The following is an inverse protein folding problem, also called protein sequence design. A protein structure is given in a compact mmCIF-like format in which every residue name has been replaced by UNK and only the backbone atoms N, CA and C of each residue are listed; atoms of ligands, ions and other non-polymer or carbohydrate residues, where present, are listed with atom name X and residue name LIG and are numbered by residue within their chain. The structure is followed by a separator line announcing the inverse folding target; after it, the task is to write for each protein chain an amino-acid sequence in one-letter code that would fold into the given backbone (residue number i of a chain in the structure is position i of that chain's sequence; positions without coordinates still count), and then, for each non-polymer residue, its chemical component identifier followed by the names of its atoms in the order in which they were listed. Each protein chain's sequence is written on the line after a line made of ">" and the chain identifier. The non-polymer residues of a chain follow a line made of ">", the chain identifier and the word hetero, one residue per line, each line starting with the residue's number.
data_IF_383891367778
#
_entry.id   IF_383891367778
#
_cell.length_a   1.000
_cell.length_b   1.000
_cell.length_c   1.000
_cell.angle_alpha   90.00
_cell.angle_beta   90.00
_cell.angle_gamma   90.00
#
_symmetry.space_group_name_H-M   'P 1'
#
loop_
_entity.id
_entity.type
_entity.pdbx_description
1 polymer ?
#
# COMPACT_ATOMS: atom_id res chain seq x y z
N UNK A 1 -5.16 43.72 0.61
CA UNK A 1 -4.15 43.21 1.62
C UNK A 1 -5.38 42.67 2.38
N UNK A 2 -5.06 41.12 2.25
CA UNK A 2 -6.09 40.31 3.35
C UNK A 2 -5.36 39.66 4.25
N UNK A 3 -6.47 40.78 5.52
CA UNK A 3 -6.44 40.62 6.77
C UNK A 3 -6.17 38.97 6.97
N UNK A 4 -4.73 38.63 7.92
CA UNK A 4 -4.66 37.63 8.18
C UNK A 4 -5.50 37.21 9.05
N UNK A 5 -6.47 36.54 9.01
CA UNK A 5 -7.61 36.26 9.92
C UNK A 5 -6.86 35.20 11.27
N UNK A 6 -7.12 35.74 12.69
CA UNK A 6 -6.20 35.47 13.60
C UNK A 6 -7.02 34.26 14.05
N UNK A 7 -6.17 33.20 14.21
CA UNK A 7 -6.75 31.91 14.49
C UNK A 7 -7.22 31.25 14.27
N UNK A 8 -6.65 30.71 12.87
CA UNK A 8 -7.03 30.28 11.55
C UNK A 8 -6.69 28.61 11.39
N UNK A 9 -5.62 28.31 12.19
CA UNK A 9 -5.31 26.71 12.03
C UNK A 9 -4.99 26.15 13.03
N UNK A 10 -5.54 24.90 13.02
CA UNK A 10 -4.99 23.84 14.16
C UNK A 10 -4.31 23.00 14.03
N UNK A 11 -3.48 22.49 15.10
CA UNK A 11 -2.03 21.89 14.55
C UNK A 11 -2.31 20.25 14.86
N UNK A 12 -1.56 19.05 13.99
CA UNK A 12 -1.93 17.71 15.02
C UNK A 12 -0.69 17.56 14.54
N UNK A 13 -0.30 16.77 15.97
CA UNK A 13 1.06 16.38 15.93
C UNK A 13 0.74 15.19 16.16
N UNK A 14 1.43 13.87 14.94
CA UNK A 14 1.54 12.63 15.22
C UNK A 14 2.97 11.78 15.60
N UNK A 15 3.06 10.87 15.81
CA UNK A 15 4.17 9.99 15.74
C UNK A 15 5.09 10.63 17.05
N UNK A 16 4.21 10.50 18.27
CA UNK A 16 5.03 11.15 19.44
C UNK A 16 5.60 9.99 19.47
N UNK A 17 6.56 10.12 20.19
CA UNK A 17 7.83 8.95 21.03
C UNK A 17 8.74 9.50 21.13
N UNK A 18 8.57 11.19 21.56
CA UNK A 18 9.69 11.39 22.68
C UNK A 18 9.25 12.80 23.16
N UNK A 19 8.90 13.28 24.52
CA UNK A 19 9.12 14.61 24.58
C UNK A 19 9.74 15.56 24.34
N UNK A 20 11.47 14.91 24.29
CA UNK A 20 12.04 16.02 23.96
C UNK A 20 11.85 16.68 22.74
N UNK A 21 11.66 15.74 21.59
CA UNK A 21 11.28 16.00 20.31
C UNK A 21 10.28 16.58 20.32
N UNK A 22 9.21 16.04 21.18
CA UNK A 22 7.88 17.55 21.49
C UNK A 22 8.12 18.66 21.61
N UNK A 23 8.36 18.79 23.01
CA UNK A 23 9.03 20.41 23.37
C UNK A 23 9.94 20.82 21.80
N UNK A 24 10.50 20.39 21.47
CA UNK A 24 11.02 21.09 20.12
C UNK A 24 10.46 21.67 18.94
N UNK A 25 9.12 20.73 19.22
CA UNK A 25 7.91 20.73 17.89
C UNK A 25 7.46 21.93 18.12
N UNK A 26 6.97 21.83 19.98
CA UNK A 26 5.83 22.86 20.30
C UNK A 26 6.52 24.25 19.83
N UNK A 27 8.38 24.43 20.55
CA UNK A 27 8.99 25.58 20.59
C UNK A 27 8.74 26.32 19.15
N UNK A 28 8.90 25.99 18.03
CA UNK A 28 9.24 26.39 16.69
C UNK A 28 7.88 26.68 16.44
N UNK A 29 6.80 25.86 16.95
CA UNK A 29 5.16 27.15 17.08
C UNK A 29 5.08 28.13 17.16
N UNK A 30 5.80 28.50 18.01
CA UNK A 30 5.86 30.18 18.86
C UNK A 30 5.40 31.09 17.76
N UNK A 31 6.33 30.86 16.66
CA UNK A 31 6.44 32.23 15.57
C UNK A 31 4.96 32.09 15.03
N UNK A 32 4.11 30.83 15.24
CA UNK A 32 2.77 30.87 14.09
C UNK A 32 1.47 31.26 14.85
N UNK A 33 1.95 31.32 16.60
CA UNK A 33 1.50 31.45 17.81
C UNK A 33 0.10 32.59 17.49
N UNK A 34 -0.19 33.28 17.08
CA UNK A 34 -1.17 34.19 16.71
C UNK A 34 -1.97 33.84 15.66
N UNK A 35 -1.70 32.34 15.12
CA UNK A 35 -2.72 31.78 13.93
C UNK A 35 -2.88 30.48 14.27
N UNK A 36 -2.95 30.18 15.55
CA UNK A 36 -2.87 28.57 16.00
C UNK A 36 -4.23 28.92 16.93
N UNK A 37 -4.86 28.31 16.66
CA UNK A 37 -6.58 28.15 17.70
C UNK A 37 -6.09 26.90 18.56
N UNK A 38 -5.60 25.68 18.21
CA UNK A 38 -5.89 24.49 19.13
C UNK A 38 -4.56 23.80 18.64
N UNK A 39 -4.02 22.98 19.40
CA UNK A 39 -3.01 21.32 19.69
C UNK A 39 -3.76 20.61 19.21
N UNK A 40 -3.62 19.40 18.75
CA UNK A 40 -3.87 18.23 19.24
C UNK A 40 -2.73 16.79 18.68
N UNK A 41 -2.14 16.39 19.96
CA UNK A 41 -1.00 15.78 20.25
C UNK A 41 -1.90 13.91 19.55
N UNK A 42 -1.43 12.90 18.39
CA UNK A 42 -2.29 11.61 18.48
C UNK A 42 -1.00 10.80 19.56
N UNK A 43 -2.17 10.04 20.35
CA UNK A 43 -1.41 9.76 21.41
C UNK A 43 -1.60 7.76 21.03
N UNK A 44 -0.49 7.46 20.09
CA UNK A 44 -0.12 6.18 19.36
C UNK A 44 0.27 4.89 20.53
N UNK A 45 1.33 5.62 21.47
CA UNK A 45 1.77 4.47 21.63
C UNK A 45 1.72 4.35 23.20
N UNK A 46 0.68 5.22 23.73
CA UNK A 46 0.15 5.29 25.41
C UNK A 46 1.66 5.59 26.52
N UNK A 47 2.46 6.57 25.82
CA UNK A 47 3.46 6.88 26.06
C UNK A 47 2.84 8.08 27.15
N UNK A 48 3.59 8.09 28.70
CA UNK A 48 3.40 9.73 29.51
C UNK A 48 4.06 10.74 28.74
N UNK A 49 4.03 11.07 27.85
CA UNK A 49 4.32 12.65 27.87
C UNK A 49 4.55 13.77 28.41
N UNK A 50 5.30 13.72 28.95
CA UNK A 50 5.45 15.10 29.94
C UNK A 50 5.21 16.69 29.19
N UNK A 51 4.11 17.12 29.00
CA UNK A 51 3.87 18.35 28.11
C UNK A 51 4.27 19.39 29.26
N UNK A 52 5.65 20.34 29.60
CA UNK A 52 5.63 21.06 30.01
C UNK A 52 4.96 22.40 29.31
N UNK A 53 4.09 23.08 29.87
CA UNK A 53 3.20 23.84 29.58
C UNK A 53 3.37 25.64 29.60
N UNK A 54 4.85 25.82 29.46
CA UNK A 54 5.62 26.72 29.06
C UNK A 54 6.04 27.39 27.69
N UNK A 55 5.68 26.98 27.13
CA UNK A 55 5.74 27.20 25.36
C UNK A 55 4.86 28.17 24.61
N UNK A 56 3.76 27.33 24.67
CA UNK A 56 2.81 28.10 23.93
C UNK A 56 1.28 27.94 25.00
N UNK A 57 0.67 29.50 24.44
CA UNK A 57 -0.68 29.81 25.60
C UNK A 57 -1.71 29.33 24.66
N UNK A 58 -1.95 28.45 24.02
CA UNK A 58 -2.63 27.31 22.93
C UNK A 58 -3.03 25.91 24.30
N UNK A 59 -4.70 25.45 23.79
CA UNK A 59 -4.80 24.34 24.20
C UNK A 59 -4.33 23.09 23.57
N UNK A 60 -4.23 22.46 24.48
CA UNK A 60 -3.32 20.92 24.01
C UNK A 60 -4.18 19.93 24.22
N UNK A 61 -5.14 19.44 23.32
CA UNK A 61 -5.15 18.11 23.63
C UNK A 61 -4.71 16.87 23.27
N UNK A 62 -5.01 15.53 23.92
CA UNK A 62 -4.44 14.35 23.80
C UNK A 62 -5.44 13.48 22.84
N UNK A 63 -5.57 12.72 21.52
CA UNK A 63 -6.22 12.34 20.49
C UNK A 63 -6.04 10.63 21.04
N UNK A 64 -6.39 9.93 21.64
CA UNK A 64 -6.25 8.41 21.39
C UNK A 64 -6.97 8.08 20.42
N UNK A 65 -6.24 6.76 19.91
CA UNK A 65 -6.48 5.89 18.56
C UNK A 65 -7.89 5.50 18.72
N UNK A 66 -8.89 5.33 18.06
CA UNK A 66 -10.02 4.38 18.21
C UNK A 66 -9.54 3.07 17.59
N UNK A 67 -9.50 2.48 17.67
CA UNK A 67 -9.31 0.53 17.51
C UNK A 67 -8.24 0.63 16.52
N UNK A 68 -6.91 1.67 17.25
CA UNK A 68 -5.26 1.80 16.77
C UNK A 68 -5.45 2.30 15.49
N UNK A 69 -6.43 2.81 14.52
CA UNK A 69 -6.47 3.05 13.62
C UNK A 69 -6.52 4.66 13.67
N UNK A 70 -5.06 4.88 12.80
CA UNK A 70 -4.91 6.46 12.79
C UNK A 70 -5.55 6.81 11.87
N UNK A 71 -5.89 6.36 10.70
CA UNK A 71 -6.64 7.37 9.53
C UNK A 71 -7.95 7.42 10.17
N UNK A 72 -8.70 6.35 10.78
CA UNK A 72 -10.28 6.48 11.35
C UNK A 72 -10.45 7.60 12.24
N UNK A 73 -9.30 7.93 13.36
CA UNK A 73 -9.13 8.12 14.10
C UNK A 73 -8.72 10.09 13.76
N UNK A 74 -8.27 10.42 13.34
CA UNK A 74 -8.11 11.55 12.54
C UNK A 74 -9.43 11.98 11.43
N UNK A 75 -10.08 10.88 11.00
CA UNK A 75 -10.85 11.84 9.86
C UNK A 75 -11.81 11.90 10.67
N UNK A 76 -12.22 11.32 12.00
CA UNK A 76 -13.09 11.64 13.00
C UNK A 76 -13.00 12.65 13.72
N UNK A 77 -11.83 13.43 14.04
CA UNK A 77 -11.46 14.33 14.75
C UNK A 77 -11.41 15.56 13.45
N UNK A 78 -11.13 15.44 12.51
CA UNK A 78 -11.10 16.39 11.47
C UNK A 78 -12.80 17.17 11.20
N UNK A 79 -13.60 15.92 11.41
CA UNK A 79 -15.07 16.49 11.16
C UNK A 79 -15.53 17.21 12.36
N UNK A 80 -14.69 17.72 13.03
CA UNK A 80 -15.08 18.41 14.56
C UNK A 80 -14.72 19.76 14.14
N UNK A 81 -13.02 20.16 13.32
CA UNK A 81 -12.56 20.93 13.43
C UNK A 81 -13.05 22.24 12.61
N UNK A 82 -13.04 23.61 13.13
CA UNK A 82 -13.74 24.68 12.64
C UNK A 82 -12.96 24.99 11.61
N UNK A 83 -11.36 25.70 12.52
CA UNK A 83 -10.68 26.58 11.47
C UNK A 83 -10.50 26.23 9.78
N UNK A 84 -9.74 26.93 9.23
CA UNK A 84 -9.81 27.13 8.02
C UNK A 84 -8.82 25.96 7.34
N UNK A 85 -7.68 25.76 8.73
CA UNK A 85 -6.66 25.40 7.65
C UNK A 85 -5.82 24.21 9.21
N UNK A 86 -5.36 22.66 8.49
CA UNK A 86 -5.17 22.11 9.75
C UNK A 86 -3.06 21.95 9.19
N UNK A 87 -2.89 22.23 10.26
CA UNK A 87 -1.07 21.95 10.34
C UNK A 87 -0.70 20.21 10.53
N UNK A 88 -0.36 19.51 9.48
CA UNK A 88 0.12 18.13 10.08
C UNK A 88 1.83 18.63 10.36
N UNK A 89 1.97 17.93 12.01
CA UNK A 89 3.81 17.94 12.17
C UNK A 89 3.93 16.66 12.40
N UNK A 90 5.28 15.77 12.20
CA UNK A 90 5.44 14.71 12.90
C UNK A 90 6.26 14.91 13.71
N UNK A 91 6.23 14.07 14.75
CA UNK A 91 6.97 14.84 16.07
C UNK A 91 8.51 15.15 16.37
N UNK A 92 9.11 14.27 15.17
CA UNK A 92 10.54 14.76 15.17
C UNK A 92 10.64 16.42 14.31
N UNK A 93 9.68 16.69 13.54
CA UNK A 93 9.61 17.75 12.78
C UNK A 93 9.59 19.07 13.59
N UNK A 94 10.27 19.93 12.74
CA UNK A 94 10.32 21.62 13.54
C UNK A 94 10.82 22.68 12.29
N UNK A 95 10.48 23.56 12.15
CA UNK A 95 10.31 24.38 11.55
C UNK A 95 11.75 25.34 11.84
N UNK A 96 12.28 26.06 10.92
CA UNK A 96 13.72 26.62 11.24
C UNK A 96 13.15 28.31 11.48
N UNK A 97 14.07 28.82 11.93
CA UNK A 97 13.98 30.21 12.44
C UNK A 97 13.14 31.18 11.51
N UNK A 98 13.28 30.71 9.95
CA UNK A 98 12.70 31.93 8.95
C UNK A 98 11.43 31.63 8.29
N UNK A 99 10.55 30.88 9.27
CA UNK A 99 9.89 30.36 8.78
C UNK A 99 8.41 32.20 8.74
N UNK A 100 7.92 32.81 8.10
CA UNK A 100 7.26 33.54 7.89
C UNK A 100 5.84 33.45 7.49
N UNK A 101 5.15 33.94 8.52
CA UNK A 101 3.86 33.47 8.05
C UNK A 101 2.66 33.30 7.08
N UNK A 102 3.36 34.41 6.02
CA UNK A 102 3.08 34.36 5.21
C UNK A 102 3.07 33.19 3.82
N UNK A 103 4.60 32.35 4.70
CA UNK A 103 4.28 31.27 3.28
C UNK A 103 3.73 29.83 3.86
N UNK A 104 2.95 29.89 4.99
CA UNK A 104 1.98 29.18 5.07
C UNK A 104 0.44 29.48 5.25
N UNK A 105 0.61 30.20 3.68
CA UNK A 105 -0.64 30.92 3.22
C UNK A 105 -0.98 29.94 1.86
N UNK A 106 -2.07 29.55 1.60
CA UNK A 106 -2.33 28.51 0.53
C UNK A 106 -3.19 29.60 -0.46
N UNK A 107 -3.24 30.07 -1.77
CA UNK A 107 -4.06 30.52 -2.99
C UNK A 107 -5.14 29.82 -3.33
N UNK A 108 -5.57 30.60 -3.86
CA UNK A 108 -7.19 30.00 -4.32
C UNK A 108 -7.33 28.72 -4.97
N UNK A 109 -5.75 28.50 -5.74
CA UNK A 109 -5.89 27.04 -6.74
C UNK A 109 -5.28 26.33 -5.75
N UNK A 110 -4.56 26.01 -4.97
CA UNK A 110 -3.90 25.24 -3.87
C UNK A 110 -4.69 24.67 -2.88
N UNK A 111 -5.35 23.72 -2.49
CA UNK A 111 -5.93 22.94 -1.27
C UNK A 111 -4.91 22.46 0.01
N UNK A 112 -4.01 22.25 -0.60
CA UNK A 112 -2.95 21.97 0.47
C UNK A 112 -1.05 22.56 0.04
N UNK A 113 -0.66 22.66 1.40
CA UNK A 113 0.80 22.79 1.19
C UNK A 113 1.60 21.09 1.88
N UNK A 114 2.57 20.91 0.76
CA UNK A 114 3.15 19.88 1.25
C UNK A 114 4.84 20.16 1.03
N UNK A 115 5.60 19.05 1.61
CA UNK A 115 7.30 19.60 1.90
C UNK A 115 7.93 17.77 1.72
N UNK A 116 8.80 17.82 0.99
CA UNK A 116 9.85 16.96 0.52
C UNK A 116 10.77 16.56 1.51
N UNK A 117 11.23 15.54 2.23
CA UNK A 117 12.57 15.11 2.98
C UNK A 117 13.29 14.18 2.24
N UNK A 118 14.80 14.37 2.47
CA UNK A 118 15.24 12.71 2.14
C UNK A 118 15.63 12.61 3.59
N UNK A 119 15.49 10.96 3.57
CA UNK A 119 15.34 10.11 4.53
C UNK A 119 16.11 8.89 3.93
N UNK A 120 17.37 8.80 4.04
CA UNK A 120 18.26 7.81 3.94
C UNK A 120 18.42 7.86 2.68
N UNK A 121 18.24 8.12 1.68
CA UNK A 121 18.57 8.98 0.11
C UNK A 121 17.35 8.14 -0.34
N UNK A 122 16.09 8.04 0.39
CA UNK A 122 14.78 8.34 -0.19
C UNK A 122 14.03 9.82 0.13
N UNK A 123 13.56 10.30 -1.19
CA UNK A 123 12.50 11.54 -0.97
C UNK A 123 11.02 11.12 -0.47
N UNK A 124 10.64 11.88 0.42
CA UNK A 124 9.03 11.23 1.31
C UNK A 124 8.20 12.44 0.99
N UNK A 125 7.68 12.99 0.59
CA UNK A 125 6.48 13.92 0.57
C UNK A 125 5.46 13.82 1.53
N UNK A 126 5.40 14.67 2.25
CA UNK A 126 4.08 14.80 3.16
C UNK A 126 3.85 16.00 3.21
N UNK A 127 2.13 15.70 3.85
CA UNK A 127 1.33 16.83 4.07
C UNK A 127 1.52 17.94 4.73
N UNK A 128 1.56 19.41 5.03
CA UNK A 128 2.59 20.29 5.76
C UNK A 128 0.79 21.16 6.22
N UNK A 129 0.37 21.95 5.69
CA UNK A 129 -1.14 22.99 5.28
C UNK A 129 -2.27 22.43 4.33
N UNK A 130 -3.64 22.14 5.24
CA UNK A 130 -4.37 21.62 4.55
C UNK A 130 -5.31 22.24 4.83
N UNK A 131 -6.50 22.92 3.37
CA UNK A 131 -7.57 23.60 4.38
C UNK A 131 -8.12 22.21 4.51
N UNK A 132 -9.24 22.86 6.13
CA UNK A 132 -10.08 21.61 6.46
C UNK A 132 -11.10 21.23 5.63
N UNK A 133 -11.93 22.30 4.82
CA UNK A 133 -13.05 21.45 4.01
C UNK A 133 -13.05 21.38 2.69
N UNK A 134 -11.21 20.97 2.41
CA UNK A 134 -10.73 19.74 1.26
C UNK A 134 -10.66 18.64 2.14
N UNK A 135 -9.83 18.43 3.44
CA UNK A 135 -9.54 17.19 4.21
C UNK A 135 -10.72 16.73 4.60
N UNK A 136 -11.98 17.19 5.26
CA UNK A 136 -13.10 16.56 5.39
C UNK A 136 -13.47 15.70 4.16
N UNK A 137 -13.58 16.60 2.70
CA UNK A 137 -13.97 15.75 1.59
C UNK A 137 -13.38 14.60 1.47
N UNK A 138 -11.86 14.87 1.62
CA UNK A 138 -10.68 13.46 1.17
C UNK A 138 -10.34 13.02 2.01
N UNK A 139 -10.85 11.71 2.69
CA UNK A 139 -10.70 11.38 3.93
C UNK A 139 -9.14 10.58 3.99
N UNK A 140 -8.30 10.05 5.17
CA UNK A 140 -7.62 9.28 5.05
C UNK A 140 -8.00 8.22 4.81
N UNK A 141 -7.27 6.91 4.52
CA UNK A 141 -7.53 5.56 4.59
C UNK A 141 -7.41 4.67 5.66
N UNK A 142 -8.21 4.02 6.15
CA UNK A 142 -8.30 3.18 7.05
C UNK A 142 -6.97 2.33 7.34
N UNK A 143 -6.76 2.06 8.75
CA UNK A 143 -5.80 1.14 8.76
C UNK A 143 -5.90 -0.92 8.03
N UNK A 144 -7.17 -1.02 7.36
CA UNK A 144 -7.25 -2.22 6.73
C UNK A 144 -6.91 -1.72 4.83
N UNK A 145 -6.81 -0.92 4.72
CA UNK A 145 -6.52 -0.42 3.39
C UNK A 145 -5.00 0.39 2.83
N UNK A 146 -4.16 -0.06 3.93
CA UNK A 146 -2.95 0.42 3.57
C UNK A 146 -1.72 -0.56 4.28
N UNK A 147 -0.69 -1.22 3.85
CA UNK A 147 -0.27 -1.80 4.27
C UNK A 147 0.77 -1.92 5.42
N UNK A 148 0.87 -0.65 5.99
CA UNK A 148 1.60 -0.26 7.44
C UNK A 148 1.00 1.21 7.68
N UNK A 149 1.12 1.70 8.69
CA UNK A 149 0.98 2.65 9.25
C UNK A 149 1.60 3.62 8.59
N UNK A 150 2.67 3.90 8.36
CA UNK A 150 3.91 5.16 8.00
C UNK A 150 3.56 5.39 6.52
N UNK A 151 2.86 4.45 5.17
CA UNK A 151 2.25 4.49 4.64
C UNK A 151 1.27 5.76 4.29
N UNK A 152 0.41 5.85 5.67
CA UNK A 152 -0.85 6.49 5.38
C UNK A 152 -0.66 7.97 4.57
N UNK A 153 0.49 9.34 4.82
CA UNK A 153 0.28 10.35 4.31
C UNK A 153 0.73 10.21 2.90
N UNK A 154 1.52 9.32 2.28
CA UNK A 154 1.70 8.98 1.21
C UNK A 154 1.31 8.43 0.38
N UNK A 155 0.49 7.30 0.85
CA UNK A 155 -0.76 6.51 0.06
C UNK A 155 -1.87 7.27 -0.42
N UNK A 156 -2.37 8.71 0.60
CA UNK A 156 -3.63 9.74 0.44
C UNK A 156 -3.05 10.31 -0.22
N UNK A 157 -1.83 11.10 -0.39
CA UNK A 157 -1.48 12.22 -1.25
C UNK A 157 -1.42 11.77 -2.87
N UNK A 158 -0.59 10.43 -2.95
CA UNK A 158 -0.84 9.79 -4.24
C UNK A 158 -1.84 9.68 -5.57
N UNK A 159 -3.46 9.63 -4.40
CA UNK A 159 -4.66 10.08 -4.66
C UNK A 159 -5.08 11.15 -5.35
N UNK A 160 -4.57 12.46 -4.60
CA UNK A 160 -4.44 14.21 -5.04
C UNK A 160 -4.31 14.41 -5.99
N UNK A 161 -4.95 15.19 -6.55
CA UNK A 161 -4.62 16.02 -8.00
C UNK A 161 -3.71 17.05 -7.82
N UNK A 162 -2.43 17.05 -8.50
CA UNK A 162 -1.32 17.43 -8.52
C UNK A 162 -1.31 19.01 -8.46
N UNK A 163 -2.30 19.38 -9.15
CA UNK A 163 -2.55 20.55 -9.58
C UNK A 163 -2.82 21.60 -8.44
N UNK A 164 -3.65 20.59 -7.54
CA UNK A 164 -3.78 21.35 -6.25
C UNK A 164 -2.98 21.71 -5.30
N UNK A 165 -1.55 20.93 -5.16
CA UNK A 165 -0.98 20.46 -4.11
C UNK A 165 0.50 21.69 -5.09
N UNK A 166 0.90 21.84 -3.69
CA UNK A 166 2.23 23.36 -3.53
C UNK A 166 2.94 22.90 -2.65
N UNK A 167 4.26 22.69 -2.92
CA UNK A 167 5.43 22.16 -2.55
C UNK A 167 5.93 23.23 -1.50
N UNK A 168 6.23 23.45 -0.13
CA UNK A 168 7.39 24.57 -0.22
C UNK A 168 8.64 23.85 -0.05
N UNK A 169 9.62 24.89 0.13
CA UNK A 169 11.06 24.53 0.03
C UNK A 169 11.55 23.92 1.61
N UNK A 170 12.74 22.77 1.20
CA UNK A 170 12.87 21.85 2.34
C UNK A 170 13.54 22.75 3.47
N UNK A 171 13.98 23.78 3.08
CA UNK A 171 14.90 24.56 4.49
C UNK A 171 13.96 24.81 5.45
N UNK A 172 12.68 24.68 5.27
CA UNK A 172 11.17 25.20 5.96
C UNK A 172 11.09 24.15 7.46
N UNK A 173 11.19 22.93 7.04
CA UNK A 173 10.97 21.67 8.08
C UNK A 173 12.53 21.24 7.73
N UNK A 174 12.66 20.75 9.36
CA UNK A 174 13.50 19.80 9.31
C UNK A 174 13.49 18.97 10.59
N UNK A 175 13.85 17.59 10.44
CA UNK A 175 13.64 16.16 11.16
C UNK A 175 14.72 16.15 12.19
N UNK A 176 14.71 16.04 13.52
CA UNK A 176 15.78 15.56 14.07
C UNK A 176 15.73 14.25 13.94
N UNK A 177 17.40 13.63 14.10
CA UNK A 177 17.68 12.33 13.41
C UNK A 177 16.67 11.24 14.12
N UNK A 178 15.99 10.07 12.96
CA UNK A 178 15.81 8.92 13.80
C UNK A 178 16.64 8.25 13.67
N UNK A 179 16.66 6.71 14.94
CA UNK A 179 17.24 5.46 14.82
C UNK A 179 17.51 5.16 13.85
N UNK A 180 18.67 4.64 14.01
CA UNK A 180 18.83 3.34 12.80
C UNK A 180 18.52 2.02 12.63
N UNK A 181 17.58 2.20 12.21
CA UNK A 181 16.68 0.86 11.63
C UNK A 181 16.82 0.32 10.35
N UNK A 182 16.87 -1.08 9.90
CA UNK A 182 17.50 -1.19 8.56
C UNK A 182 15.22 -1.59 8.39
N UNK A 183 14.63 -1.91 9.29
CA UNK A 183 13.57 -1.59 8.88
C UNK A 183 12.80 -0.61 8.40
N UNK A 184 13.43 0.35 8.86
CA UNK A 184 12.73 1.68 7.77
C UNK A 184 12.73 2.17 7.09
N UNK A 185 14.21 1.82 6.67
CA UNK A 185 14.57 1.76 4.68
C UNK A 185 14.09 1.35 4.36
N UNK A 186 13.74 -0.13 4.03
CA UNK A 186 12.35 -0.50 3.43
C UNK A 186 11.25 -0.17 3.21
N UNK A 187 10.96 0.43 4.70
CA UNK A 187 9.40 1.01 4.70
C UNK A 187 9.43 2.55 4.12
N UNK A 188 10.58 3.09 3.63
CA UNK A 188 10.75 4.34 2.98
C UNK A 188 10.97 4.20 1.46
N UNK A 189 11.89 3.31 1.10
CA UNK A 189 12.05 2.99 -0.12
C UNK A 189 10.68 2.59 -0.90
N UNK A 190 9.48 1.87 0.13
CA UNK A 190 8.06 1.69 -0.67
C UNK A 190 7.49 2.70 -0.70
N UNK A 191 7.61 3.95 0.50
CA UNK A 191 6.73 4.85 0.25
C UNK A 191 7.26 5.42 -0.64
N UNK A 192 8.14 5.92 -0.78
CA UNK A 192 9.01 7.04 -2.21
C UNK A 192 8.08 6.58 -3.57
N UNK A 193 8.40 5.06 -3.28
CA UNK A 193 7.30 5.11 -4.87
C UNK A 193 5.90 5.44 -5.21
N UNK A 194 5.21 5.91 -3.81
CA UNK A 194 4.24 6.90 -4.53
C UNK A 194 3.92 8.24 -4.97
N UNK A 195 5.40 8.94 -4.87
CA UNK A 195 5.72 9.87 -5.33
C UNK A 195 6.17 9.85 -6.92
N UNK A 196 6.33 8.32 -7.41
CA UNK A 196 6.78 8.18 -9.16
C UNK A 196 5.21 8.95 -10.00
N UNK A 197 5.73 10.08 -10.91
CA UNK A 197 5.02 10.03 -12.10
C UNK A 197 4.83 9.01 -12.75
N UNK A 198 3.64 8.94 -13.43
CA UNK A 198 3.40 7.56 -14.17
C UNK A 198 4.15 8.52 -15.91
N UNK A 199 4.85 7.47 -16.06
CA UNK A 199 4.79 7.50 -17.76
C UNK A 199 4.18 7.48 -18.73
N UNK A 200 3.26 8.18 -19.30
CA UNK A 200 2.54 7.65 -20.45
C UNK A 200 3.43 7.12 -21.43
N UNK A 201 3.26 5.72 -21.84
CA UNK A 201 3.62 5.18 -23.46
C UNK A 201 2.43 4.62 -23.82
N UNK A 202 2.77 5.32 -25.26
CA UNK A 202 1.46 5.12 -26.26
C UNK A 202 1.89 3.38 -26.52
N UNK A 203 0.81 2.78 -26.49
CA UNK A 203 0.62 1.09 -26.66
C UNK A 203 1.54 0.01 -26.03
N UNK A 204 1.61 0.15 -24.59
CA UNK A 204 1.58 -0.83 -23.53
C UNK A 204 0.75 -2.29 -23.66
N UNK A 205 1.31 -3.40 -23.42
CA UNK A 205 0.34 -3.96 -22.86
C UNK A 205 -0.78 -3.94 -21.52
N UNK A 206 -2.16 -4.59 -22.45
CA UNK A 206 -2.83 -4.34 -21.11
C UNK A 206 -3.11 -5.32 -20.08
N UNK A 207 -3.12 -4.92 -18.88
CA UNK A 207 -2.84 -5.90 -17.87
C UNK A 207 -4.40 -5.91 -16.52
N UNK A 208 -4.75 -7.23 -16.39
CA UNK A 208 -5.54 -7.01 -15.39
C UNK A 208 -5.03 -7.86 -13.99
N UNK A 209 -5.76 -7.39 -13.12
CA UNK A 209 -5.29 -8.31 -12.03
C UNK A 209 -6.73 -9.20 -11.45
N UNK A 210 -5.91 -10.35 -11.02
CA UNK A 210 -7.20 -11.37 -10.39
C UNK A 210 -6.41 -11.73 -8.84
N UNK A 211 -7.84 -11.66 -7.93
CA UNK A 211 -7.67 -11.79 -6.62
C UNK A 211 -8.42 -13.16 -6.07
N UNK A 212 -8.09 -13.93 -5.73
CA UNK A 212 -8.99 -15.06 -5.14
C UNK A 212 -8.69 -14.78 -3.70
N UNK A 213 -10.09 -14.20 -2.99
CA UNK A 213 -10.44 -14.43 -1.77
C UNK A 213 -10.87 -15.42 -0.67
N UNK A 214 -10.31 -15.66 0.42
CA UNK A 214 -11.43 -16.84 1.04
C UNK A 214 -11.10 -16.45 2.76
N UNK A 215 -11.92 -15.71 3.79
CA UNK A 215 -11.58 -15.43 4.92
C UNK A 215 -10.55 -14.34 5.19
N UNK A 216 -10.38 -13.61 4.66
CA UNK A 216 -9.27 -12.56 4.54
C UNK A 216 -9.64 -11.13 5.02
N UNK A 217 -10.74 -10.77 5.64
CA UNK A 217 -10.93 -9.89 6.05
C UNK A 217 -10.50 -8.61 6.57
N UNK A 218 -9.25 -9.29 7.42
CA UNK A 218 -7.92 -8.08 7.60
C UNK A 218 -7.06 -7.61 6.63
N UNK A 219 -7.01 -8.31 5.36
CA UNK A 219 -5.98 -7.90 4.09
C UNK A 219 -6.24 -7.66 3.49
N UNK A 220 -7.41 -8.00 2.36
CA UNK A 220 -7.87 -7.82 1.61
C UNK A 220 -8.05 -7.02 0.69
N UNK A 221 -8.18 -5.33 1.58
CA UNK A 221 -8.75 -4.48 1.49
C UNK A 221 -7.37 -3.64 1.19
N UNK A 222 -6.15 -4.26 1.58
CA UNK A 222 -4.72 -3.98 1.24
C UNK A 222 -4.57 -4.49 0.13
N UNK A 223 -4.69 -5.46 -0.29
CA UNK A 223 -4.38 -5.88 -2.17
C UNK A 223 -5.24 -5.36 -2.78
N UNK A 224 -6.47 -4.87 -2.74
CA UNK A 224 -7.41 -4.41 -3.47
C UNK A 224 -6.85 -2.92 -3.72
N UNK A 225 -6.50 -1.62 -2.62
CA UNK A 225 -6.13 -0.72 -2.45
C UNK A 225 -5.09 -0.74 -3.31
N UNK A 226 -3.86 -1.43 -3.44
CA UNK A 226 -2.30 -1.31 -3.71
C UNK A 226 -3.02 -1.59 -4.95
N UNK A 227 -4.05 -2.04 -5.86
CA UNK A 227 -4.02 -2.17 -7.42
C UNK A 227 -4.75 -0.92 -7.54
N UNK A 228 -5.66 -0.05 -6.99
CA UNK A 228 -5.71 0.84 -7.40
C UNK A 228 -4.82 2.28 -7.27
N UNK A 229 -3.84 1.86 -6.64
CA UNK A 229 -3.55 3.02 -5.95
C UNK A 229 -1.75 3.04 -6.69
N UNK A 230 -1.85 2.30 -7.90
CA UNK A 230 -0.70 1.89 -8.85
C UNK A 230 -0.08 3.46 -9.60
N UNK A 231 0.86 3.60 -10.12
CA UNK A 231 1.20 5.16 -10.74
C UNK A 231 0.62 4.93 -12.33
N UNK A 232 0.48 3.25 -12.71
CA UNK A 232 0.04 2.80 -14.00
C UNK A 232 -1.22 1.70 -13.47
N UNK A 233 -2.46 2.26 -13.73
CA UNK A 233 -3.84 1.38 -13.83
C UNK A 233 -3.92 0.27 -14.38
N UNK A 234 -4.06 -0.60 -13.57
CA UNK A 234 -4.86 -1.86 -14.27
C UNK A 234 -5.75 -1.89 -15.19
N UNK A 235 -6.12 -2.21 -16.34
CA UNK A 235 -7.70 -2.71 -17.06
C UNK A 235 -8.75 -2.85 -16.32
N UNK A 236 -8.69 -4.08 -15.24
CA UNK A 236 -9.75 -4.24 -14.30
C UNK A 236 -8.81 -5.14 -13.23
N UNK A 237 -9.62 -4.95 -12.48
CA UNK A 237 -9.52 -5.49 -10.61
C UNK A 237 -10.20 -6.59 -10.80
N UNK A 238 -10.04 -7.84 -10.92
CA UNK A 238 -11.29 -9.04 -10.60
C UNK A 238 -11.53 -9.67 -9.14
N UNK A 239 -11.70 -9.74 -8.09
CA UNK A 239 -11.93 -10.25 -7.00
C UNK A 239 -13.04 -11.30 -6.72
N UNK A 240 -12.07 -12.51 -6.37
CA UNK A 240 -13.37 -13.63 -6.41
C UNK A 240 -13.60 -14.12 -4.69
N UNK A 241 -14.74 -14.24 -4.32
CA UNK A 241 -14.73 -14.27 -3.14
C UNK A 241 -14.98 -15.54 -2.91
N UNK A 242 -14.43 -16.52 -2.69
CA UNK A 242 -14.72 -18.00 -2.70
C UNK A 242 -15.39 -18.43 -1.26
N UNK A 243 -16.82 -17.74 -0.95
CA UNK A 243 -17.60 -18.20 -0.13
C UNK A 243 -17.04 -17.96 1.49
N UNK A 244 -16.56 -16.70 1.42
CA UNK A 244 -15.76 -15.93 3.21
C UNK A 244 -17.13 -16.23 3.88
N UNK A 245 -16.77 -16.69 5.28
CA UNK A 245 -17.42 -16.67 6.57
C UNK A 245 -17.02 -15.23 7.05
N UNK A 246 -15.98 -14.96 6.96
CA UNK A 246 -15.84 -13.76 7.94
C UNK A 246 -16.33 -11.86 7.00
N UNK A 247 -16.13 -11.15 7.30
CA UNK A 247 -16.66 -9.93 7.04
C UNK A 247 -15.79 -9.69 5.41
N UNK A 248 -14.89 -10.21 5.05
CA UNK A 248 -14.58 -10.38 3.89
C UNK A 248 -15.19 -9.81 2.57
N UNK A 249 -16.43 -10.63 2.19
CA UNK A 249 -17.42 -10.43 1.43
C UNK A 249 -17.66 -8.69 1.37
N UNK A 250 -18.11 -8.59 2.73
CA UNK A 250 -18.95 -7.13 2.87
C UNK A 250 -17.93 -6.00 2.18
N UNK A 251 -16.73 -5.58 3.08
CA UNK A 251 -16.05 -5.31 3.02
C UNK A 251 -15.36 -4.69 1.27
N UNK A 252 -15.42 -5.85 0.20
CA UNK A 252 -14.99 -5.85 -0.90
C UNK A 252 -16.41 -5.46 -1.67
N UNK A 253 -17.34 -5.34 -1.09
CA UNK A 253 -18.87 -4.74 -1.82
C UNK A 253 -18.33 -3.33 -1.68
N UNK A 254 -17.96 -2.73 -0.72
CA UNK A 254 -17.68 -0.61 -0.85
C UNK A 254 -16.20 -0.58 -2.21
N UNK A 255 -16.07 -1.67 -2.90
CA UNK A 255 -15.53 -0.98 -4.16
C UNK A 255 -16.26 -0.96 -5.32
N UNK A 256 -17.38 -1.99 -4.95
CA UNK A 256 -18.25 -2.05 -7.05
C UNK A 256 -18.35 -0.61 -7.36
N UNK A 257 -18.32 0.45 -6.44
CA UNK A 257 -18.54 1.91 -6.90
C UNK A 257 -17.48 1.85 -8.55
N UNK A 258 -16.51 1.32 -8.19
CA UNK A 258 -15.15 1.47 -9.34
C UNK A 258 -15.27 0.71 -10.30
N UNK A 259 -15.47 1.58 -11.39
CA UNK A 259 -15.97 0.94 -12.55
C UNK A 259 -14.67 0.03 -13.16
N UNK A 260 -13.43 -0.18 -12.93
CA UNK A 260 -12.53 -1.35 -12.95
C UNK A 260 -12.34 -2.39 -11.95
N UNK A 261 -13.44 -2.31 -10.90
CA UNK A 261 -13.51 -2.96 -10.30
C UNK A 261 -14.68 -4.19 -10.49
N UNK A 262 -13.97 -5.36 -10.44
CA UNK A 262 -15.07 -6.55 -10.43
C UNK A 262 -15.30 -7.65 -9.33
N UNK A 263 -16.42 -8.00 -8.58
CA UNK A 263 -16.70 -9.28 -7.63
C UNK A 263 -17.42 -10.13 -7.95
N UNK A 264 -16.92 -11.18 -8.19
CA UNK A 264 -17.53 -12.38 -8.26
C UNK A 264 -17.55 -12.83 -7.02
N UNK A 265 -18.77 -14.29 -6.51
CA UNK A 265 -18.94 -14.93 -5.51
C UNK A 265 -19.07 -16.54 -5.69
N UNK A 266 -18.45 -17.05 -4.83
CA UNK A 266 -18.83 -18.80 -5.15
C UNK A 266 -18.96 -19.44 -3.39
N UNK A 267 -19.40 -20.86 -3.49
CA UNK A 267 -19.83 -21.20 -2.48
C UNK A 267 -18.62 -22.23 -1.99
N UNK A 268 -17.43 -21.38 -1.70
CA UNK A 268 -15.82 -22.03 -1.65
C UNK A 268 -15.85 -23.80 -2.75
N UNK A 269 -15.58 -22.90 -3.45
CA UNK A 269 -15.10 -23.69 -4.64
C UNK A 269 -13.74 -24.57 -4.62
N UNK A 270 -13.03 -24.11 -3.98
CA UNK A 270 -11.49 -23.78 -4.10
C UNK A 270 -11.29 -22.95 -5.07
N UNK A 271 -9.42 -22.88 -5.13
CA UNK A 271 -8.60 -21.46 -5.35
C UNK A 271 -8.69 -21.59 -7.07
N UNK A 272 -8.37 -23.05 -7.23
CA UNK A 272 -7.96 -23.05 -8.92
C UNK A 272 -9.33 -22.80 -9.60
N UNK A 273 -10.66 -22.88 -9.11
CA UNK A 273 -11.82 -23.00 -9.55
C UNK A 273 -12.46 -21.70 -9.76
N UNK A 274 -12.52 -21.33 -8.78
CA UNK A 274 -12.22 -19.43 -8.70
C UNK A 274 -11.54 -18.65 -9.15
N UNK A 275 -10.40 -18.78 -9.64
CA UNK A 275 -9.47 -18.31 -10.41
C UNK A 275 -9.86 -18.66 -12.22
N UNK A 276 -10.15 -20.07 -12.22
CA UNK A 276 -10.97 -20.40 -13.69
C UNK A 276 -11.97 -19.51 -13.99
N UNK A 277 -13.00 -19.00 -12.88
CA UNK A 277 -14.37 -18.55 -13.02
C UNK A 277 -13.68 -16.68 -13.44
N UNK A 278 -12.71 -16.16 -12.67
CA UNK A 278 -12.10 -15.04 -13.27
C UNK A 278 -11.73 -15.08 -14.87
N UNK A 279 -10.99 -16.15 -14.79
CA UNK A 279 -10.27 -15.92 -16.15
C UNK A 279 -11.44 -15.85 -17.37
N UNK A 280 -12.50 -16.18 -16.95
CA UNK A 280 -13.50 -16.58 -18.08
C UNK A 280 -13.91 -14.88 -18.42
N UNK A 281 -14.01 -13.63 -17.63
CA UNK A 281 -14.22 -12.38 -17.67
C UNK A 281 -12.94 -11.70 -18.07
N UNK A 282 -11.49 -12.61 -18.60
CA UNK A 282 -10.42 -11.18 -18.65
C UNK A 282 -10.28 -11.48 -20.45
N UNK A 283 -10.50 -10.19 -20.90
CA UNK A 283 -9.69 -10.13 -22.03
C UNK A 283 -8.35 -9.10 -22.31
N UNK A 284 -7.73 -9.08 -21.16
CA UNK A 284 -6.25 -8.14 -21.43
C UNK A 284 -5.27 -9.30 -21.78
N UNK A 285 -4.42 -8.43 -22.02
CA UNK A 285 -3.31 -9.86 -22.67
C UNK A 285 -2.28 -9.96 -21.80
N UNK A 286 -1.85 -9.46 -20.70
CA UNK A 286 -1.67 -10.35 -19.78
C UNK A 286 -2.85 -10.31 -18.09
N UNK A 287 -2.33 -11.44 -17.60
CA UNK A 287 -3.50 -11.19 -16.07
C UNK A 287 -1.99 -11.23 -14.86
N UNK A 288 -1.97 -10.62 -13.91
CA UNK A 288 -1.45 -10.65 -12.91
C UNK A 288 -2.29 -11.06 -11.79
N UNK A 289 -1.89 -12.60 -10.75
CA UNK A 289 -2.39 -13.00 -9.90
C UNK A 289 -1.79 -12.12 -8.78
N UNK A 290 -2.35 -11.71 -7.82
CA UNK A 290 -2.41 -11.39 -6.23
C UNK A 290 -2.99 -11.77 -5.43
N UNK A 291 -2.16 -12.14 -4.41
CA UNK A 291 -3.05 -13.33 -2.76
C UNK A 291 -3.66 -12.41 -2.05
N UNK A 292 -4.70 -12.47 -1.50
CA UNK A 292 -5.84 -11.84 -0.54
C UNK A 292 -4.63 -11.69 0.49
N UNK A 293 -3.35 -11.48 1.03
CA UNK A 293 -3.00 -11.37 1.57
C UNK A 293 -1.62 -10.31 1.64
N UNK A 294 -1.68 -10.23 0.18
CA UNK A 294 -0.22 -9.74 0.08
C UNK A 294 -0.64 -7.74 -0.45
N UNK A 295 0.13 -7.51 -1.04
CA UNK A 295 -0.26 -5.91 -1.63
C UNK A 295 1.40 -5.76 -2.72
N UNK A 296 1.27 -5.41 -4.03
CA UNK A 296 1.40 -4.67 -4.74
C UNK A 296 2.63 -3.15 -4.53
N UNK A 297 3.96 -3.34 -4.79
CA UNK A 297 4.29 -1.98 -4.98
C UNK A 297 4.00 -0.96 -6.00
N UNK A 298 3.99 0.34 -5.03
CA UNK A 298 3.13 1.35 -6.48
C UNK A 298 3.51 1.79 -7.63
N UNK A 299 5.02 1.32 -7.90
CA UNK A 299 4.70 1.00 -9.46
C UNK A 299 4.96 -0.35 -10.10
N UNK A 300 4.17 -1.23 -9.60
CA UNK A 300 4.69 -2.38 -10.00
C UNK A 300 4.09 -2.88 -11.63
N UNK A 301 2.69 -1.98 -11.69
CA UNK A 301 2.24 -1.69 -13.14
C UNK A 301 2.93 -1.63 -14.55
N UNK A 302 3.79 -0.48 -13.92
CA UNK A 302 4.84 -0.01 -14.71
C UNK A 302 6.32 -1.17 -14.40
N UNK A 303 7.04 -1.12 -13.83
CA UNK A 303 7.92 -2.39 -14.06
C UNK A 303 7.64 -3.55 -14.92
N UNK A 304 6.55 -3.88 -14.62
CA UNK A 304 5.76 -4.94 -15.25
C UNK A 304 5.61 -4.70 -16.61
N UNK A 305 5.20 -3.96 -17.26
CA UNK A 305 4.66 -3.30 -18.78
C UNK A 305 6.31 -3.43 -18.90
N UNK A 306 7.56 -2.71 -18.48
CA UNK A 306 8.70 -2.84 -19.27
C UNK A 306 9.27 -3.62 -19.21
N UNK A 307 8.88 -4.98 -18.86
CA UNK A 307 9.49 -6.16 -19.16
C UNK A 307 8.67 -6.86 -20.23
N UNK A 308 7.22 -7.06 -19.99
CA UNK A 308 6.29 -7.56 -21.09
C UNK A 308 6.38 -6.65 -23.08
N UNK A 309 6.80 -5.38 -23.11
CA UNK A 309 6.67 -4.79 -23.91
C UNK A 309 7.86 -6.04 -25.04
N UNK A 310 8.70 -6.41 -24.57
CA UNK A 310 9.51 -6.71 -25.50
C UNK A 310 9.42 -8.81 -25.00
N UNK A 311 8.69 -8.87 -24.70
CA UNK A 311 8.30 -10.68 -24.22
C UNK A 311 8.13 -10.95 -25.60
N UNK A 312 9.04 -12.35 -25.73
CA UNK A 312 8.34 -12.86 -26.80
C UNK A 312 6.96 -13.60 -26.85
N UNK A 313 6.22 -13.89 -27.71
CA UNK A 313 5.00 -14.64 -27.68
C UNK A 313 4.96 -16.42 -27.01
N UNK A 314 6.10 -16.72 -27.75
CA UNK A 314 6.27 -18.23 -27.15
C UNK A 314 6.76 -18.58 -25.21
N UNK A 315 6.49 -17.14 -24.78
CA UNK A 315 6.56 -16.82 -23.35
C UNK A 315 5.22 -16.76 -22.27
N UNK A 316 4.72 -17.86 -21.30
CA UNK A 316 3.68 -17.95 -21.00
C UNK A 316 3.45 -16.98 -19.88
N UNK A 317 4.91 -17.12 -19.01
CA UNK A 317 4.75 -16.62 -17.61
C UNK A 317 5.79 -15.81 -17.00
N UNK A 318 5.34 -14.44 -16.75
CA UNK A 318 6.69 -13.41 -16.64
C UNK A 318 6.71 -13.70 -15.06
N UNK A 319 8.17 -13.88 -14.53
CA UNK A 319 8.23 -13.77 -12.22
C UNK A 319 9.23 -13.29 -12.65
N UNK A 320 9.50 -12.79 -11.07
CA UNK A 320 10.38 -12.07 -10.21
C UNK A 320 10.80 -12.43 -9.50
N UNK A 321 11.23 -11.45 -8.26
CA UNK A 321 11.36 -11.83 -6.79
C UNK A 321 10.07 -11.08 -5.99
N UNK A 322 10.13 -12.17 -4.66
CA UNK A 322 9.32 -12.36 -3.44
C UNK A 322 9.79 -10.83 -2.31
N UNK A 323 9.87 -9.62 -1.90
CA UNK A 323 9.89 -9.23 -0.94
C UNK A 323 8.92 -9.44 0.34
N UNK A 324 9.66 -10.15 1.65
CA UNK A 324 9.02 -10.93 2.82
C UNK A 324 8.73 -9.79 3.43
N UNK A 325 7.20 -9.60 4.45
CA UNK A 325 6.99 -9.04 5.26
C UNK A 325 6.84 -10.02 6.38
N UNK A 326 6.92 -10.00 7.86
CA UNK A 326 6.44 -10.58 9.04
C UNK A 326 5.34 -9.61 9.70
N UNK A 327 4.17 -9.61 9.58
CA UNK A 327 3.25 -9.53 10.38
C UNK A 327 3.59 -9.41 12.05
N UNK A 328 3.75 -7.97 12.69
CA UNK A 328 4.06 -7.50 13.64
C UNK A 328 3.02 -7.37 14.87
N UNK A 329 1.78 -7.00 14.19
CA UNK A 329 0.74 -6.23 15.12
C UNK A 329 -0.39 -5.91 13.88
N UNK A 330 -1.39 -5.46 14.41
CA UNK A 330 -2.15 -4.74 13.31
C UNK A 330 -1.76 -3.88 11.61
N UNK A 331 -1.11 -3.28 12.33
CA UNK A 331 -0.63 -2.19 11.29
C UNK A 331 1.08 -2.10 10.82
N UNK A 332 1.12 -3.25 12.11
CA UNK A 332 2.68 -3.23 12.20
C UNK A 332 3.55 -4.54 11.09
N UNK A 333 4.40 -3.88 9.97
CA UNK A 333 4.84 -5.14 9.49
C UNK A 333 6.66 -5.01 9.13
N UNK A 334 7.42 -5.93 9.66
CA UNK A 334 8.78 -5.63 9.64
C UNK A 334 9.25 -6.88 8.39
N UNK A 335 10.03 -5.33 7.56
CA UNK A 335 10.73 -6.48 6.38
C UNK A 335 11.47 -7.81 6.98
N UNK A 336 10.98 -8.78 6.04
CA UNK A 336 12.39 -10.00 6.40
C UNK A 336 12.99 -10.47 5.43
N UNK A 337 13.44 -9.98 4.05
CA UNK A 337 14.12 -10.21 3.71
C UNK A 337 13.46 -10.16 2.08
N UNK A 338 14.52 -10.10 0.87
CA UNK A 338 14.03 -10.78 -0.57
C UNK A 338 14.28 -12.12 -1.05
N UNK A 339 13.37 -12.81 -0.78
CA UNK A 339 13.67 -14.16 -1.88
C UNK A 339 13.54 -14.24 -3.28
N UNK A 340 14.75 -14.01 -3.79
CA UNK A 340 15.08 -14.28 -5.52
C UNK A 340 14.58 -15.44 -5.71
N UNK A 341 13.70 -15.07 -6.93
CA UNK A 341 13.66 -16.02 -8.36
C UNK A 341 15.04 -16.46 -8.96
N UNK A 342 14.82 -17.87 -9.65
CA UNK A 342 15.91 -18.31 -10.19
C UNK A 342 15.10 -18.68 -11.64
N UNK A 343 16.08 -18.67 -12.79
CA UNK A 343 15.17 -19.60 -14.21
C UNK A 343 14.78 -20.65 -13.86
N UNK A 344 13.11 -21.34 -15.07
CA UNK A 344 12.99 -22.59 -14.52
C UNK A 344 12.52 -22.85 -16.03
N UNK A 345 13.38 -24.48 -16.33
CA UNK A 345 13.45 -24.83 -17.71
C UNK A 345 12.52 -25.98 -18.11
N UNK A 346 12.41 -26.49 -16.96
CA UNK A 346 11.43 -28.04 -17.20
C UNK A 346 11.04 -28.04 -15.50
N UNK A 347 10.45 -29.29 -15.82
CA UNK A 347 9.63 -29.75 -14.68
C UNK A 347 10.35 -30.24 -13.29
N UNK A 348 11.71 -30.55 -13.62
CA UNK A 348 12.51 -31.11 -12.53
C UNK A 348 13.30 -29.34 -11.57
N UNK A 349 13.47 -28.97 -12.40
CA UNK A 349 13.78 -27.61 -11.96
C UNK A 349 12.39 -26.66 -11.51
N UNK A 350 11.34 -26.78 -11.53
CA UNK A 350 10.06 -26.72 -10.87
C UNK A 350 10.09 -27.43 -9.79
N UNK A 351 9.97 -28.32 -9.53
CA UNK A 351 9.66 -29.72 -8.72
C UNK A 351 10.98 -29.01 -7.44
N UNK A 352 12.25 -28.81 -7.83
CA UNK A 352 13.07 -28.43 -6.66
C UNK A 352 13.00 -26.80 -6.23
N UNK A 353 12.07 -25.95 -6.74
CA UNK A 353 11.88 -25.27 -6.12
C UNK A 353 10.75 -25.14 -5.06
N UNK A 354 11.18 -24.37 -3.49
CA UNK A 354 10.59 -24.86 -2.72
C UNK A 354 9.94 -24.06 -1.77
N UNK A 355 9.55 -22.94 -3.03
CA UNK A 355 9.04 -21.42 -2.34
C UNK A 355 7.86 -21.10 -3.84
N UNK A 356 6.26 -20.80 -3.55
CA UNK A 356 5.98 -19.98 -4.42
C UNK A 356 6.55 -18.88 -5.17
N UNK A 357 6.59 -19.60 -7.03
CA UNK A 357 6.89 -18.64 -7.67
C UNK A 357 6.49 -17.12 -8.07
N UNK A 358 6.92 -15.66 -8.00
CA UNK A 358 6.36 -15.13 -8.01
C UNK A 358 6.73 -14.07 -7.96
N UNK A 359 6.65 -12.44 -8.57
CA UNK A 359 4.72 -12.26 -8.81
C UNK A 359 4.71 -13.30 -10.06
N UNK A 360 2.94 -13.69 -10.43
CA UNK A 360 2.87 -14.55 -11.32
C UNK A 360 2.21 -13.33 -11.94
N UNK A 361 2.41 -13.21 -13.87
CA UNK A 361 1.96 -12.36 -14.64
C UNK A 361 1.97 -13.49 -15.49
N UNK A 362 1.00 -13.98 -16.10
CA UNK A 362 0.72 -14.98 -16.76
C UNK A 362 0.48 -14.21 -18.58
N UNK A 363 0.65 -14.43 -19.36
CA UNK A 363 -0.29 -14.34 -20.59
C UNK A 363 -1.63 -14.69 -20.57
N UNK A 364 -2.66 -13.86 -20.84
CA UNK A 364 -3.93 -14.87 -20.76
C UNK A 364 -4.55 -15.53 -21.96
N UNK A 365 -4.01 -15.49 -23.48
CA UNK A 365 -4.33 -16.58 -24.27
C UNK A 365 -3.30 -17.18 -24.09
N UNK A 366 -2.26 -17.85 -23.50
CA UNK A 366 -1.20 -18.86 -22.98
C UNK A 366 -2.39 -19.69 -21.78
N UNK A 367 -2.93 -18.92 -20.66
CA UNK A 367 -3.84 -19.36 -19.96
C UNK A 367 -4.93 -19.99 -20.34
N UNK A 368 -5.87 -19.35 -20.94
CA UNK A 368 -6.79 -20.04 -21.77
C UNK A 368 -6.50 -21.29 -22.76
N UNK A 369 -5.58 -20.84 -23.43
CA UNK A 369 -5.14 -22.69 -24.77
C UNK A 369 -5.12 -24.09 -23.61
N UNK A 370 -4.59 -23.67 -22.44
CA UNK A 370 -4.32 -25.03 -21.90
C UNK A 370 -5.76 -24.92 -21.05
N UNK A 371 -6.75 -24.35 -21.01
CA UNK A 371 -7.97 -24.59 -19.93
C UNK A 371 -8.00 -24.29 -18.76
N UNK A 372 -7.00 -23.00 -18.21
CA UNK A 372 -6.59 -22.56 -17.28
C UNK A 372 -6.43 -23.14 -16.06
N UNK A 373 -6.60 -22.80 -14.64
CA UNK A 373 -6.04 -23.83 -13.86
C UNK A 373 -6.36 -25.15 -13.79
N UNK A 374 -5.50 -25.90 -13.77
CA UNK A 374 -5.88 -27.32 -13.16
C UNK A 374 -6.37 -27.51 -11.87
N UNK A 375 -7.22 -28.55 -12.10
CA UNK A 375 -8.36 -28.84 -11.09
C UNK A 375 -7.51 -30.52 -10.71
N UNK A 376 -6.62 -30.08 -10.01
CA UNK A 376 -6.44 -31.50 -9.27
C UNK A 376 -7.08 -32.12 -7.81
N UNK A 377 -7.29 -33.86 -8.06
CA UNK A 377 -8.01 -34.50 -7.27
C UNK A 377 -6.88 -33.84 -5.80
N UNK A 378 -6.05 -33.95 -5.44
CA UNK A 378 -5.38 -33.63 -4.00
C UNK A 378 -6.05 -32.45 -3.88
N UNK A 379 -6.43 -32.64 -2.62
CA UNK A 379 -6.79 -31.97 -1.06
C UNK A 379 -8.49 -31.23 -2.46
N UNK A 380 -8.62 -31.47 -2.73
CA UNK A 380 -9.89 -31.03 -3.79
C UNK A 380 -9.34 -29.60 -4.72
N UNK A 381 -8.44 -29.79 -4.66
CA UNK A 381 -7.63 -28.75 -5.71
C UNK A 381 -7.59 -27.67 -4.76
N UNK A 382 -7.48 -27.68 -3.67
CA UNK A 382 -7.30 -26.16 -2.54
C UNK A 382 -5.66 -26.05 -2.21
N UNK A 383 -4.85 -27.24 -3.15
CA UNK A 383 -3.26 -27.13 -2.64
C UNK A 383 -2.42 -26.97 -4.00
N UNK A 384 -0.98 -26.26 -3.90
CA UNK A 384 -0.39 -26.49 -5.03
C UNK A 384 -0.89 -25.94 -6.65
N UNK A 385 -1.94 -25.15 -6.53
CA UNK A 385 -2.34 -24.60 -8.12
C UNK A 385 -1.63 -23.79 -8.76
N UNK A 386 -1.20 -22.96 -7.93
CA UNK A 386 0.53 -22.37 -8.67
C UNK A 386 1.25 -23.73 -8.97
N UNK A 387 1.84 -24.53 -8.89
CA UNK A 387 3.12 -25.17 -9.53
C UNK A 387 1.91 -26.20 -10.74
N UNK A 388 0.94 -26.36 -10.10
CA UNK A 388 0.33 -27.70 -11.39
C UNK A 388 -0.18 -26.59 -12.45
N UNK A 389 0.03 -25.29 -12.20
CA UNK A 389 -0.65 -24.49 -13.72
C UNK A 389 0.68 -24.00 -13.87
N UNK A 390 1.61 -23.99 -13.30
CA UNK A 390 3.10 -23.95 -14.30
C UNK A 390 3.54 -25.00 -14.86
N UNK A 391 3.33 -26.18 -14.17
CA UNK A 391 3.90 -27.56 -14.59
C UNK A 391 2.99 -27.76 -15.96
N UNK A 392 1.84 -27.41 -15.98
CA UNK A 392 1.02 -26.86 -17.28
C UNK A 392 1.56 -26.63 -18.75
N UNK A 393 2.06 -25.21 -18.23
CA UNK A 393 2.55 -24.12 -18.91
C UNK A 393 3.81 -24.71 -19.32
N UNK A 394 4.90 -25.04 -18.68
CA UNK A 394 6.11 -25.37 -19.37
C UNK A 394 5.91 -26.87 -20.35
N UNK A 395 4.72 -27.41 -20.91
CA UNK A 395 4.83 -28.57 -21.82
C UNK A 395 4.68 -27.56 -22.85
N UNK A 396 4.42 -26.33 -23.14
CA UNK A 396 4.51 -25.91 -24.47
C UNK A 396 4.05 -24.43 -24.47
N UNK A 397 5.34 -23.77 -23.11
CA UNK A 397 5.76 -22.72 -23.55
C UNK A 397 6.35 -22.56 -22.82
N UNK A 398 7.41 -20.91 -22.68
CA UNK A 398 8.59 -20.85 -22.16
C UNK A 398 8.10 -19.75 -20.87
N UNK A 399 8.99 -20.37 -19.72
CA UNK A 399 9.05 -18.87 -18.55
C UNK A 399 10.01 -18.41 -18.44
N UNK A 400 9.72 -17.20 -18.19
CA UNK A 400 10.86 -15.66 -18.15
C UNK A 400 10.70 -15.10 -16.71
N UNK A 401 12.00 -15.84 -16.23
CA UNK A 401 12.35 -15.03 -15.06
C UNK A 401 13.23 -13.44 -14.90
N UNK A 402 13.19 -12.67 -14.35
CA UNK A 402 13.37 -11.27 -14.61
C UNK A 402 13.84 -10.51 -13.51
N UNK A 403 15.58 -10.20 -13.01
CA UNK A 403 15.52 -9.74 -11.78
C UNK A 403 14.56 -7.99 -11.10
N UNK A 404 13.29 -8.68 -10.90
CA UNK A 404 12.55 -7.54 -9.89
C UNK A 404 11.61 -7.87 -9.03
N UNK A 405 11.62 -6.39 -8.05
CA UNK A 405 10.92 -6.96 -6.72
C UNK A 405 9.61 -6.03 -6.84
N UNK A 406 8.09 -6.11 -7.12
CA UNK A 406 7.20 -5.33 -6.69
C UNK A 406 5.98 -5.97 -5.81
N UNK A 407 6.21 -7.10 -5.60
CA UNK A 407 5.53 -8.02 -4.76
C UNK A 407 5.47 -8.05 -3.36
N UNK A 408 4.96 -7.97 -3.16
CA UNK A 408 5.07 -8.05 -1.12
C UNK A 408 4.59 -9.17 -0.40
N UNK A 409 4.68 -10.26 -0.30
CA UNK A 409 4.38 -11.14 0.51
C UNK A 409 3.99 -11.00 1.76
N UNK A 410 3.06 -10.94 2.64
CA UNK A 410 2.54 -10.98 4.13
C UNK A 410 2.62 -12.54 4.85
N UNK A 411 3.54 -12.73 6.08
CA UNK A 411 4.20 -13.68 6.71
C UNK A 411 2.96 -13.61 7.99
N UNK A 412 1.97 -14.26 8.17
CA UNK A 412 1.69 -14.29 9.41
C UNK A 412 0.72 -15.42 9.67
N UNK A 413 0.41 -15.67 11.01
CA UNK A 413 0.14 -16.93 11.27
C UNK A 413 -1.06 -18.00 10.85
N UNK A 414 -1.70 -17.03 9.62
CA UNK A 414 -2.63 -18.18 8.83
C UNK A 414 -2.26 -18.27 7.57
N UNK A 415 -0.99 -18.15 7.37
CA UNK A 415 -0.08 -18.27 6.17
C UNK A 415 -0.14 -19.82 5.81
N UNK A 416 -0.67 -20.52 4.47
CA UNK A 416 -0.91 -21.68 4.21
C UNK A 416 0.52 -22.08 4.26
N UNK A 417 1.43 -21.30 3.46
CA UNK A 417 2.64 -22.11 3.13
C UNK A 417 3.20 -22.40 4.06
N UNK A 418 3.35 -22.00 5.41
CA UNK A 418 3.79 -22.45 6.72
C UNK A 418 3.58 -23.79 7.40
N UNK A 419 2.14 -24.31 6.68
CA UNK A 419 1.21 -25.45 7.31
C UNK A 419 1.61 -26.53 6.99
N UNK A 420 2.41 -26.55 5.37
CA UNK A 420 1.88 -27.97 4.90
C UNK A 420 3.27 -28.15 4.15
N UNK A 421 4.45 -28.25 4.20
CA UNK A 421 6.02 -28.87 4.03
C UNK A 421 5.79 -30.52 4.11
N UNK A 422 5.01 -30.94 4.78
CA UNK A 422 4.76 -32.17 4.73
C UNK A 422 3.74 -33.47 3.72
N UNK A 423 3.10 -31.82 2.62
CA UNK A 423 2.11 -32.52 2.05
C UNK A 423 2.70 -33.02 0.58
N UNK A 424 3.99 -32.42 0.58
CA UNK A 424 4.81 -32.50 -0.60
C UNK A 424 5.03 -33.35 -1.65
N UNK A 425 5.40 -34.82 -0.86
CA UNK A 425 6.03 -35.79 -1.32
C UNK A 425 4.36 -36.57 -2.20
N UNK A 426 3.43 -36.20 -1.34
CA UNK A 426 2.07 -36.69 -1.77
C UNK A 426 1.32 -35.90 -3.14
N UNK A 427 1.65 -34.54 -3.41
CA UNK A 427 1.32 -33.68 -3.85
C UNK A 427 2.06 -34.17 -5.43
N UNK A 428 3.35 -34.58 -5.43
CA UNK A 428 4.03 -34.97 -6.35
C UNK A 428 3.66 -35.92 -7.29
N UNK A 429 2.79 -36.89 -7.12
CA UNK A 429 2.26 -38.03 -7.39
C UNK A 429 1.35 -37.51 -8.61
N UNK A 430 1.04 -36.62 -8.07
CA UNK A 430 -0.38 -36.01 -9.05
C UNK A 430 -0.05 -35.20 -10.00
N UNK A 431 1.16 -34.81 -10.38
CA UNK A 431 1.73 -33.84 -10.47
C UNK A 431 2.81 -34.57 -12.14
N UNK A 432 1.90 -35.60 -12.79
CA UNK A 432 1.69 -35.63 -14.28
C UNK A 432 2.28 -34.98 -15.54
#
# INVERSE_FOLDING_TARGET
>A
MTQVKKEDIHVIIINCSSSYNLEKTLLTLKSLEGRIEDITILDEDHINLQINNYSLNKFIQRLKLIEEDIGTTLNNHIQKIECDYILFLNNNAFFTSNIIQKMLLLNDNHQLLTYKNLIKGEIIESPLLIRTSFLKNNKFFKKYQIPFKEALFSSWLSRIDKKVIKNVDREFVKHSPMGKSQFTSQKNEFISKYQNEAKSYESMPSISIMISNYNMEKYVEVAVNSCFLQTQLPQNIFVIDDGSTDNSYENLTNWIVYPEFKLLNTENIGKAKALNKVLECIDTDFVLELDADDWLDPNALEVIRGYLKSLSQSVALLYGNLRLWKQAGIQDVRYAGIRKGKPIFDKNELISYFFPLGPRIYRTSALKSINGFPVIEFKNGRMYEDVSIINKLIKGYQLSYRDFTVYNVREHNLSITKKNHSDWSDFLKYLD
#
